data_IF_326041874863
#
_entry.id   IF_326041874863
#
_cell.length_a   1.000
_cell.length_b   1.000
_cell.length_c   1.000
_cell.angle_alpha   90.00
_cell.angle_beta   90.00
_cell.angle_gamma   90.00
#
_symmetry.space_group_name_H-M   'P 1'
#
loop_
_entity.id
_entity.type
_entity.pdbx_description
1 polymer ?
#
# COMPACT_ATOMS: atom_id res chain seq x y z
N UNK A 1 -5.14 -17.82 16.68
CA UNK A 1 -3.74 -16.99 17.04
C UNK A 1 -3.69 -15.71 16.35
N UNK A 2 -3.66 -14.59 17.39
CA UNK A 2 -3.74 -13.49 17.00
C UNK A 2 -2.74 -13.15 16.14
N UNK A 3 -2.55 -12.64 15.07
CA UNK A 3 -1.65 -11.75 14.48
C UNK A 3 -0.98 -10.32 14.90
N UNK A 4 -0.09 -9.78 14.96
CA UNK A 4 0.48 -8.34 15.62
C UNK A 4 0.52 -7.86 14.37
N UNK A 5 -0.75 -7.83 13.42
CA UNK A 5 -0.14 -7.10 11.71
C UNK A 5 -1.81 -5.67 12.45
N UNK A 6 -1.63 -4.81 11.58
CA UNK A 6 -2.70 -3.59 11.47
C UNK A 6 -2.37 -3.80 9.98
N UNK A 7 -3.61 -3.04 9.70
CA UNK A 7 -4.20 -2.29 8.46
C UNK A 7 -3.89 -0.87 8.23
N UNK A 8 -3.38 -0.45 7.14
CA UNK A 8 -3.06 0.77 7.18
C UNK A 8 -3.25 1.20 5.75
N UNK A 9 -4.38 2.26 5.36
CA UNK A 9 -5.20 3.09 4.38
C UNK A 9 -3.71 3.51 4.01
N UNK A 10 -3.64 3.51 2.86
CA UNK A 10 -2.10 4.72 1.96
C UNK A 10 -2.86 5.08 0.49
N UNK A 11 -2.18 5.80 0.66
CA UNK A 11 -1.80 6.69 -1.31
C UNK A 11 -0.71 6.15 -1.48
N UNK A 12 -0.21 5.66 -2.27
CA UNK A 12 1.11 5.37 -2.83
C UNK A 12 0.95 5.52 -4.24
N UNK A 13 1.83 7.02 -4.30
CA UNK A 13 2.86 7.27 -5.82
C UNK A 13 3.68 6.61 -6.29
N UNK A 14 3.60 6.31 -7.88
CA UNK A 14 4.26 5.42 -7.94
C UNK A 14 4.50 6.33 -9.67
N UNK A 15 5.56 5.89 -10.74
CA UNK A 15 5.94 6.54 -11.65
C UNK A 15 4.74 6.47 -12.63
N UNK A 16 3.69 5.47 -12.63
CA UNK A 16 2.69 5.25 -13.70
C UNK A 16 2.02 5.97 -13.27
N UNK A 17 1.69 6.36 -11.70
CA UNK A 17 0.58 7.31 -11.33
C UNK A 17 0.21 6.53 -10.00
N UNK A 18 -1.01 6.87 -9.01
CA UNK A 18 -1.10 7.17 -7.76
C UNK A 18 -2.05 5.87 -7.67
N UNK A 19 -2.21 5.10 -6.62
CA UNK A 19 -2.96 4.25 -6.18
C UNK A 19 -3.58 4.69 -4.52
N UNK A 20 -4.69 3.91 -4.08
CA UNK A 20 -5.77 4.29 -2.95
C UNK A 20 -5.53 2.76 -2.53
N UNK A 21 -5.13 2.54 -1.39
CA UNK A 21 -5.56 1.01 -0.88
C UNK A 21 -5.22 0.77 0.24
N UNK A 22 -5.10 -0.20 0.95
CA UNK A 22 -4.90 -0.95 2.22
C UNK A 22 -3.67 -1.93 2.32
N UNK A 23 -2.78 -1.58 3.07
CA UNK A 23 -1.50 -2.37 2.90
C UNK A 23 -2.01 -2.75 4.66
N UNK A 24 -0.84 -4.40 4.92
CA UNK A 24 -0.96 -4.37 6.46
C UNK A 24 0.55 -4.30 6.62
N UNK A 25 0.69 -4.58 7.86
CA UNK A 25 2.05 -4.25 8.67
C UNK A 25 2.31 -4.95 9.76
N UNK A 26 3.28 -4.73 10.17
CA UNK A 26 2.98 -5.27 11.98
C UNK A 26 2.77 -4.24 12.45
N UNK A 27 1.95 -4.26 13.82
CA UNK A 27 1.79 -3.40 14.53
C UNK A 27 2.69 -2.22 15.04
N UNK A 28 3.95 -3.01 15.63
CA UNK A 28 4.88 -1.98 16.27
C UNK A 28 5.77 -1.85 15.36
N UNK A 29 6.03 -1.62 14.38
CA UNK A 29 6.76 -0.68 13.94
C UNK A 29 5.91 0.07 12.99
N UNK A 30 6.84 0.95 12.07
CA UNK A 30 6.22 1.83 11.35
C UNK A 30 5.92 1.67 10.33
N UNK A 31 4.95 2.78 9.19
CA UNK A 31 4.95 2.58 7.88
C UNK A 31 6.45 2.20 7.20
N UNK A 32 6.86 3.28 7.17
CA UNK A 32 8.29 3.41 6.56
C UNK A 32 9.08 2.03 6.65
N UNK A 33 9.51 1.78 8.26
CA UNK A 33 10.08 0.88 8.45
C UNK A 33 9.36 -0.87 7.69
N UNK A 34 7.83 -0.88 7.58
CA UNK A 34 7.58 -1.82 7.10
C UNK A 34 7.82 -1.59 5.37
N UNK A 35 7.48 -1.01 5.53
CA UNK A 35 8.00 -0.85 3.61
C UNK A 35 9.50 -1.36 3.02
N UNK A 36 10.18 -0.47 3.82
CA UNK A 36 11.60 -0.83 3.67
C UNK A 36 11.77 -2.54 3.82
N UNK A 37 10.94 -3.64 4.64
CA UNK A 37 11.30 -4.75 5.28
C UNK A 37 10.47 -5.84 3.68
N UNK A 38 9.79 -4.73 2.95
CA UNK A 38 8.99 -5.49 1.66
C UNK A 38 10.46 -5.98 0.62
N UNK A 39 9.45 -7.07 0.28
CA UNK A 39 9.98 -7.84 -1.44
C UNK A 39 9.93 -6.97 -2.19
N UNK A 40 10.29 -7.25 -3.44
CA UNK A 40 10.03 -6.25 -4.35
C UNK A 40 8.94 -6.11 -4.81
N UNK A 41 7.87 -6.83 -4.52
CA UNK A 41 6.42 -6.61 -4.23
C UNK A 41 5.53 -6.59 -3.29
N UNK A 42 4.47 -5.95 -3.00
CA UNK A 42 3.72 -5.31 -2.12
C UNK A 42 2.69 -5.51 -2.04
N UNK A 43 1.75 -5.97 -1.55
CA UNK A 43 -0.03 -6.17 -1.90
C UNK A 43 -0.58 -4.76 -1.22
N UNK A 44 -1.45 -4.64 -2.03
CA UNK A 44 -2.58 -3.44 -1.67
C UNK A 44 -3.84 -4.33 -1.84
N UNK A 45 -4.68 -3.98 -0.50
CA UNK A 45 -6.17 -4.79 -1.08
C UNK A 45 -7.23 -3.55 -0.66
N UNK A 46 -7.98 -3.93 -1.33
CA UNK A 46 -9.47 -2.86 -1.91
C UNK A 46 -8.75 -1.30 -2.73
N UNK A 47 -7.77 -1.84 -3.50
CA UNK A 47 -7.09 -0.87 -4.53
C UNK A 47 -7.69 -0.23 -5.58
N UNK A 48 -7.66 1.43 -5.40
CA UNK A 48 -8.05 1.61 -6.96
C UNK A 48 -7.28 2.76 -7.34
N UNK A 49 -6.93 3.21 -8.48
CA UNK A 49 -5.97 3.97 -9.28
C UNK A 49 -7.02 5.47 -9.19
N UNK A 50 -6.06 6.40 -8.73
CA UNK A 50 -6.45 7.47 -8.59
C UNK A 50 -6.49 8.31 -9.26
N UNK A 51 -7.51 8.96 -9.67
CA UNK A 51 -7.80 9.05 -11.33
C UNK A 51 -8.79 8.75 -12.35
N UNK A 52 -8.86 7.45 -11.88
CA UNK A 52 -9.86 6.39 -12.67
C UNK A 52 -11.35 6.29 -11.91
N UNK A 53 -12.68 7.42 -12.37
CA UNK A 53 -13.62 6.76 -11.58
C UNK A 53 -14.25 5.42 -11.71
N UNK A 54 -14.01 4.72 -12.75
CA UNK A 54 -14.55 3.21 -13.08
C UNK A 54 -13.18 2.63 -12.13
N UNK A 55 -12.53 2.66 -11.53
CA UNK A 55 -11.21 1.86 -11.11
C UNK A 55 -12.50 0.84 -9.94
N UNK A 56 -12.26 -0.28 -9.47
CA UNK A 56 -12.77 -0.73 -8.85
C UNK A 56 -12.02 -1.44 -7.98
N UNK A 57 -12.43 -1.38 -6.43
CA UNK A 57 -11.04 -1.71 -5.54
C UNK A 57 -10.95 -3.17 -5.94
N UNK A 58 -9.73 -3.55 -5.39
CA UNK A 58 -9.48 -4.63 -6.33
C UNK A 58 -7.95 -5.06 -5.53
N UNK A 59 -7.23 -5.89 -5.46
CA UNK A 59 -6.02 -6.83 -5.02
C UNK A 59 -4.62 -6.03 -6.12
N UNK A 60 -3.68 -5.33 -5.47
CA UNK A 60 -2.75 -5.20 -6.61
C UNK A 60 -1.14 -5.41 -6.07
N UNK A 61 -0.45 -6.20 -6.49
CA UNK A 61 0.57 -6.38 -6.26
C UNK A 61 1.55 -5.17 -6.51
N UNK A 62 2.37 -4.24 -5.78
CA UNK A 62 2.88 -3.33 -6.21
C UNK A 62 4.19 -3.82 -6.04
N UNK A 63 4.81 -2.93 -7.54
CA UNK A 63 6.41 -2.70 -6.97
C UNK A 63 7.19 -1.82 -6.76
N UNK A 64 7.66 -2.31 -5.57
CA UNK A 64 8.22 -1.29 -4.40
C UNK A 64 9.39 -0.43 -5.21
N UNK A 65 10.03 -0.82 -6.10
CA UNK A 65 11.12 -0.07 -7.03
C UNK A 65 10.64 0.93 -7.85
N UNK A 66 9.19 0.97 -8.04
CA UNK A 66 8.53 1.93 -9.08
C UNK A 66 7.95 3.32 -8.27
N UNK A 67 8.02 2.76 -6.44
CA UNK A 67 6.77 3.93 -5.80
C UNK A 67 8.32 5.11 -5.79
N UNK A 68 7.45 6.34 -5.64
CA UNK A 68 7.87 7.74 -5.40
C UNK A 68 8.32 7.95 -3.80
N UNK A 69 6.86 7.69 -3.47
CA UNK A 69 6.72 7.60 -1.88
C UNK A 69 5.11 7.25 -1.65
N UNK A 70 5.32 7.43 0.07
CA UNK A 70 3.60 6.77 0.62
C UNK A 70 2.98 7.28 1.41
N UNK A 71 1.72 7.97 1.74
CA UNK A 71 0.91 8.65 2.39
C UNK A 71 -0.15 7.98 3.13
N UNK A 72 0.41 7.67 4.51
CA UNK A 72 -1.17 7.36 5.09
C UNK A 72 -1.67 8.19 5.33
N UNK A 73 -3.22 7.38 5.03
CA UNK A 73 -4.04 8.42 5.45
C UNK A 73 -5.39 7.99 6.31
N UNK A 74 -5.51 9.36 6.79
CA UNK A 74 -6.92 9.65 8.12
C UNK A 74 -8.09 8.17 7.89
#
# INVERSE_FOLDING_TARGET
MATDETWVKVRVVTVGGALVGTMTKPRNIRTLDALNLKPDFFALTEATKEGEPQSRPGFMAVNRRLVLYVEELP
#
